data_IF_924736136355
#
_entry.id   IF_924736136355
#
_cell.length_a   1.000
_cell.length_b   1.000
_cell.length_c   1.000
_cell.angle_alpha   90.00
_cell.angle_beta   90.00
_cell.angle_gamma   90.00
#
_symmetry.space_group_name_H-M   'P 1'
#
loop_
_entity.id
_entity.type
_entity.pdbx_description
1 polymer ?
#
# COMPACT_ATOMS: atom_id res chain seq x y z
N UNK A 1 -2.25 -5.97 -33.48
CA UNK A 1 -2.04 -4.43 -33.42
C UNK A 1 -2.96 -3.74 -32.46
N UNK A 2 -2.09 -4.31 -31.03
CA UNK A 2 -3.08 -3.73 -29.81
C UNK A 2 -3.10 -2.66 -30.08
N UNK A 3 -4.26 -2.04 -29.19
CA UNK A 3 -4.57 -0.04 -29.42
C UNK A 3 -4.30 -0.08 -28.05
N UNK A 4 -3.11 0.42 -27.90
CA UNK A 4 -2.47 0.78 -26.21
C UNK A 4 -2.95 2.08 -26.05
N UNK A 5 -4.34 2.52 -25.28
CA UNK A 5 -5.06 3.40 -25.59
C UNK A 5 -4.64 4.01 -23.85
N UNK A 6 -4.17 3.34 -23.25
CA UNK A 6 -3.70 3.75 -22.15
C UNK A 6 -1.96 4.67 -22.21
N UNK A 7 -2.29 5.42 -21.79
CA UNK A 7 -1.38 6.25 -21.78
C UNK A 7 0.07 6.39 -20.94
N UNK A 8 1.07 5.27 -20.75
CA UNK A 8 1.87 5.45 -19.78
C UNK A 8 2.58 6.57 -19.12
N UNK A 9 1.70 7.00 -18.01
CA UNK A 9 1.34 8.10 -17.35
C UNK A 9 2.25 7.99 -16.44
N UNK A 10 3.66 7.32 -16.44
CA UNK A 10 4.41 7.15 -14.89
C UNK A 10 4.56 8.76 -14.67
N UNK A 11 4.80 9.49 -15.12
CA UNK A 11 5.91 10.92 -14.64
C UNK A 11 3.96 11.52 -14.54
N UNK A 12 2.99 11.39 -15.06
CA UNK A 12 2.58 12.56 -15.05
C UNK A 12 1.71 11.64 -14.25
N UNK A 13 1.01 10.64 -13.61
CA UNK A 13 0.71 9.93 -12.63
C UNK A 13 1.60 10.29 -11.37
N UNK A 14 2.64 10.29 -11.13
CA UNK A 14 3.20 10.35 -9.66
C UNK A 14 2.95 12.08 -9.75
N UNK A 15 2.73 13.00 -11.01
CA UNK A 15 3.08 14.25 -10.95
C UNK A 15 1.51 14.40 -10.21
N UNK A 16 0.48 14.12 -10.52
CA UNK A 16 -0.32 14.44 -10.19
C UNK A 16 -1.10 13.94 -8.89
N UNK A 17 -0.60 12.47 -8.67
CA UNK A 17 -1.13 12.56 -6.80
C UNK A 17 -0.23 13.44 -6.17
N UNK A 18 0.98 13.49 -6.44
CA UNK A 18 2.07 14.17 -5.58
C UNK A 18 1.67 15.83 -5.31
N UNK A 19 0.80 16.77 -6.44
CA UNK A 19 0.14 17.72 -6.26
C UNK A 19 -0.80 17.73 -5.20
N UNK A 20 -0.27 18.77 -3.83
CA UNK A 20 -1.48 18.93 -2.93
C UNK A 20 -2.77 19.40 -3.48
N UNK A 21 -3.03 19.91 -4.74
CA UNK A 21 -4.33 20.48 -4.95
C UNK A 21 -5.42 19.34 -6.01
N UNK A 22 -4.73 18.23 -5.64
CA UNK A 22 -5.06 17.14 -6.32
C UNK A 22 -5.42 15.66 -5.16
N UNK A 23 -5.17 16.15 -4.00
CA UNK A 23 -5.56 15.06 -2.88
C UNK A 23 -7.06 14.48 -3.39
N UNK A 24 -8.35 15.16 -3.64
CA UNK A 24 -9.36 14.58 -3.73
C UNK A 24 -9.22 13.45 -4.82
N UNK A 25 -8.67 13.47 -6.00
CA UNK A 25 -8.36 12.38 -6.97
C UNK A 25 -7.87 10.77 -5.92
N UNK A 26 -6.74 11.53 -5.38
CA UNK A 26 -5.97 10.57 -4.69
C UNK A 26 -6.88 9.92 -3.12
N UNK A 27 -7.75 10.75 -2.62
CA UNK A 27 -8.50 10.31 -1.86
C UNK A 27 -9.76 9.69 -2.22
N UNK A 28 -10.31 9.64 -3.44
CA UNK A 28 -11.48 8.91 -3.74
C UNK A 28 -11.00 7.57 -4.73
N UNK A 29 -9.89 7.80 -5.16
CA UNK A 29 -9.04 6.40 -5.67
C UNK A 29 -8.72 5.19 -4.10
N UNK A 30 -8.28 5.94 -3.51
CA UNK A 30 -7.62 5.23 -2.41
C UNK A 30 -9.09 4.69 -1.68
N UNK A 31 -10.11 5.96 -1.45
CA UNK A 31 -11.06 5.38 -0.42
C UNK A 31 -11.96 3.98 -1.40
N UNK A 32 -11.92 4.00 -2.63
CA UNK A 32 -12.67 3.46 -3.58
C UNK A 32 -11.76 2.03 -3.54
N UNK A 33 -10.53 1.51 -3.46
CA UNK A 33 -9.48 0.83 -3.27
C UNK A 33 -9.37 0.15 -1.67
N UNK A 34 -9.54 1.01 -1.10
CA UNK A 34 -9.33 0.14 0.86
C UNK A 34 -10.79 -0.01 0.98
N UNK A 35 -11.97 0.33 0.26
CA UNK A 35 -13.34 0.02 1.25
C UNK A 35 -13.76 0.74 2.27
N UNK A 36 -12.96 1.72 2.27
CA UNK A 36 -13.32 2.75 3.44
C UNK A 36 -12.57 4.46 3.64
N UNK A 37 -13.77 5.49 3.80
CA UNK A 37 -13.32 6.89 3.53
C UNK A 37 -11.91 7.35 3.82
N UNK A 38 -11.02 7.42 2.99
CA UNK A 38 -10.14 7.98 3.28
C UNK A 38 -9.48 9.24 2.81
N UNK A 39 -9.08 10.47 3.70
CA UNK A 39 -8.46 11.18 3.94
C UNK A 39 -6.79 11.73 3.95
N UNK A 40 -6.38 12.35 3.36
CA UNK A 40 -5.06 12.65 3.50
C UNK A 40 -4.15 14.03 4.06
N UNK A 41 -4.03 13.82 5.09
CA UNK A 41 -3.32 15.10 6.12
C UNK A 41 -2.15 15.23 5.41
N UNK A 42 -1.14 14.57 5.09
CA UNK A 42 0.15 15.02 4.95
C UNK A 42 0.85 13.98 3.99
N UNK A 43 1.03 14.49 2.55
CA UNK A 43 2.00 13.85 1.92
C UNK A 43 3.69 14.19 2.76
N UNK A 44 4.02 12.93 3.10
CA UNK A 44 5.42 12.69 3.72
C UNK A 44 6.34 12.48 2.79
N UNK A 45 7.47 13.20 2.40
CA UNK A 45 8.42 13.57 1.51
C UNK A 45 9.16 12.06 1.74
N UNK A 46 9.81 11.17 0.97
CA UNK A 46 10.95 10.29 1.35
C UNK A 46 12.11 11.07 1.05
N UNK A 47 12.35 12.08 2.37
CA UNK A 47 13.75 12.58 2.31
C UNK A 47 14.65 11.20 3.15
N UNK A 48 14.94 10.28 2.08
CA UNK A 48 15.97 9.72 2.03
C UNK A 48 17.55 10.59 2.79
N UNK A 49 17.70 10.42 3.85
CA UNK A 49 18.76 10.61 4.24
C UNK A 49 19.80 9.94 3.76
N UNK A 50 20.66 10.20 2.88
CA UNK A 50 21.84 9.57 2.45
C UNK A 50 23.05 9.23 3.09
N UNK A 51 22.49 8.75 4.69
CA UNK A 51 23.50 8.55 5.58
C UNK A 51 24.92 7.15 5.04
N UNK A 52 24.04 6.33 4.35
CA UNK A 52 24.96 5.25 3.70
C UNK A 52 25.18 5.15 2.25
N UNK A 53 26.15 5.15 1.56
CA UNK A 53 26.91 4.81 0.33
C UNK A 53 25.91 3.45 -0.24
N UNK A 54 25.68 2.86 0.72
CA UNK A 54 24.92 1.29 0.20
C UNK A 54 23.73 0.52 0.45
N UNK A 55 23.09 1.72 0.87
CA UNK A 55 21.81 1.88 1.23
C UNK A 55 20.80 1.73 -0.19
N UNK A 56 19.90 0.23 -0.76
CA UNK A 56 19.79 -0.35 -2.16
C UNK A 56 18.15 1.50 -1.98
N UNK A 57 18.99 2.08 -3.25
CA UNK A 57 17.78 3.03 -3.38
C UNK A 57 16.29 2.14 -3.06
N UNK A 58 15.92 2.49 -2.66
CA UNK A 58 14.07 2.43 -2.15
C UNK A 58 13.43 3.56 -1.99
N UNK A 59 13.27 4.73 -2.62
CA UNK A 59 12.40 5.39 -2.99
C UNK A 59 11.36 4.89 -3.29
N UNK A 60 10.11 4.89 -2.18
CA UNK A 60 8.80 4.98 -2.64
C UNK A 60 8.27 6.69 -3.28
N UNK A 61 7.35 5.80 -4.45
CA UNK A 61 7.42 7.07 -5.39
C UNK A 61 6.49 8.23 -4.05
N UNK A 62 5.71 7.99 -3.47
CA UNK A 62 4.77 8.43 -2.43
C UNK A 62 4.58 7.54 -1.12
N UNK A 63 4.29 9.08 -0.25
CA UNK A 63 4.01 8.53 0.94
C UNK A 63 3.35 9.49 1.86
N UNK A 64 2.19 8.88 2.15
CA UNK A 64 1.18 10.00 2.52
C UNK A 64 0.87 9.25 3.88
N UNK A 65 0.22 10.07 4.80
CA UNK A 65 -0.61 9.84 5.88
C UNK A 65 -1.96 10.35 5.89
N UNK A 66 -2.75 9.58 6.50
CA UNK A 66 -3.86 9.78 6.95
C UNK A 66 -4.66 10.26 7.67
N UNK A 67 -6.16 11.03 7.96
CA UNK A 67 -6.71 11.20 9.28
C UNK A 67 -6.62 10.33 10.39
N UNK A 68 -6.53 8.92 9.99
CA UNK A 68 -6.16 8.30 11.22
C UNK A 68 -4.85 7.86 12.00
N UNK A 69 -3.97 8.75 11.19
CA UNK A 69 -2.20 8.75 11.53
C UNK A 69 -1.59 7.36 10.65
N UNK A 70 -2.39 6.47 9.96
CA UNK A 70 -1.79 5.41 9.40
C UNK A 70 -1.19 5.91 7.84
N UNK A 71 -0.18 4.47 7.50
CA UNK A 71 0.72 5.32 6.84
C UNK A 71 0.84 4.63 5.04
N UNK A 72 0.76 5.23 4.17
CA UNK A 72 0.05 4.80 3.08
C UNK A 72 1.15 4.85 1.77
N UNK A 73 1.66 3.67 1.31
CA UNK A 73 2.93 3.87 0.22
C UNK A 73 2.11 3.87 -0.98
N UNK A 74 2.93 4.46 -2.38
CA UNK A 74 2.35 3.90 -3.25
C UNK A 74 3.22 4.37 -4.34
N UNK A 75 3.48 3.18 -4.94
CA UNK A 75 4.30 2.79 -5.98
C UNK A 75 3.43 2.70 -7.55
N UNK A 76 4.16 3.09 -7.90
CA UNK A 76 3.74 2.70 -9.29
C UNK A 76 5.21 2.30 -10.63
N UNK A 77 5.37 0.92 -11.02
CA UNK A 77 6.40 0.51 -11.43
C UNK A 77 6.17 -0.27 -12.92
N UNK A 78 6.91 0.87 -13.86
CA UNK A 78 6.88 0.09 -15.08
C UNK A 78 7.46 -0.97 -15.88
N UNK A 79 9.02 -0.95 -15.16
CA UNK A 79 9.97 -2.07 -15.94
C UNK A 79 9.14 -2.73 -15.04
N UNK A 80 9.60 -4.82 -15.36
CA UNK A 80 9.15 -6.00 -14.77
C UNK A 80 10.89 -6.05 -13.74
N UNK A 81 10.44 -6.07 -12.76
CA UNK A 81 11.19 -6.67 -11.26
C UNK A 81 10.94 -8.35 -10.83
N UNK A 82 11.88 -9.04 -11.12
CA UNK A 82 11.18 -10.66 -10.45
C UNK A 82 11.19 -10.96 -8.83
N UNK A 83 11.89 -9.59 -7.86
CA UNK A 83 12.13 -9.56 -6.69
C UNK A 83 10.71 -8.70 -6.30
N UNK A 84 9.80 -7.99 -7.31
CA UNK A 84 8.66 -6.90 -6.84
C UNK A 84 8.55 -7.70 -5.04
N UNK A 85 7.90 -8.53 -5.10
CA UNK A 85 7.28 -8.42 -4.04
C UNK A 85 8.08 -8.70 -2.96
N UNK A 86 9.65 -9.22 -3.11
CA UNK A 86 10.47 -8.82 -2.23
C UNK A 86 10.78 -7.38 -2.08
N UNK A 87 10.55 -6.34 -2.39
CA UNK A 87 10.63 -4.79 -2.48
C UNK A 87 9.87 -4.43 -1.94
N UNK A 88 8.51 -4.98 -2.09
CA UNK A 88 7.67 -4.40 -1.49
C UNK A 88 7.42 -4.62 -0.10
N UNK A 89 7.63 -6.16 0.54
CA UNK A 89 8.21 -6.07 1.82
C UNK A 89 9.10 -5.68 2.69
N UNK A 90 10.30 -5.31 1.73
CA UNK A 90 10.94 -4.57 2.07
C UNK A 90 10.66 -2.92 2.13
N UNK A 91 10.58 -2.07 1.54
CA UNK A 91 10.00 -0.83 1.56
C UNK A 91 8.93 -0.67 2.74
N UNK A 92 7.63 -1.65 2.84
CA UNK A 92 7.13 -1.50 4.16
C UNK A 92 7.35 -1.85 5.28
N UNK A 93 8.39 -2.65 5.39
CA UNK A 93 9.45 -3.03 6.80
C UNK A 93 10.44 -1.48 7.13
N UNK A 94 10.71 -1.09 6.04
CA UNK A 94 11.86 0.24 5.77
C UNK A 94 11.24 0.84 6.35
N UNK A 95 9.97 1.33 5.85
CA UNK A 95 8.54 2.70 6.43
C UNK A 95 8.35 2.73 7.65
N UNK A 96 7.44 0.99 8.70
CA UNK A 96 7.38 0.74 9.85
C UNK A 96 8.53 1.53 10.62
N UNK A 97 9.69 0.61 9.90
CA UNK A 97 11.00 1.20 11.26
C UNK A 97 11.38 2.68 10.86
N UNK A 98 11.50 3.50 10.02
CA UNK A 98 11.52 5.14 10.22
C UNK A 98 10.26 5.97 10.47
N UNK A 99 9.30 5.14 10.75
CA UNK A 99 8.16 6.31 11.96
C UNK A 99 7.74 5.37 12.84
N UNK A 100 8.93 4.70 13.32
CA UNK A 100 9.22 4.26 14.87
C UNK A 100 10.47 5.00 15.73
N UNK A 101 10.36 5.58 16.49
CA UNK A 101 11.20 6.05 17.52
C UNK A 101 11.97 5.23 18.20
N UNK A 102 13.21 5.30 18.29
CA UNK A 102 14.04 4.54 19.63
C UNK A 102 13.50 4.68 21.41
N UNK A 103 12.86 3.85 21.55
CA UNK A 103 12.16 3.99 23.23
C UNK A 103 10.77 3.68 23.15
N UNK A 104 10.40 4.15 22.03
CA UNK A 104 8.63 4.17 21.58
C UNK A 104 8.09 2.77 21.72
N UNK A 105 7.18 2.87 23.04
CA UNK A 105 6.34 1.28 22.72
C UNK A 105 5.52 1.12 21.32
N UNK A 106 6.13 -0.55 21.53
CA UNK A 106 4.98 -1.33 20.54
C UNK A 106 4.00 -1.15 19.91
N UNK A 107 2.97 -0.63 20.97
CA UNK A 107 1.34 -0.05 20.41
C UNK A 107 1.28 1.33 19.58
N UNK A 108 2.83 1.73 19.32
CA UNK A 108 3.18 3.12 18.47
C UNK A 108 3.60 2.54 16.86
N UNK A 109 3.59 1.10 16.87
CA UNK A 109 4.00 0.58 15.09
C UNK A 109 2.42 1.39 14.45
N UNK A 110 2.86 1.51 13.23
CA UNK A 110 1.80 2.24 12.82
C UNK A 110 1.34 1.81 11.74
N UNK A 111 -0.73 1.03 11.51
CA UNK A 111 -0.59 0.23 10.31
C UNK A 111 -0.13 1.13 8.79
N UNK A 112 0.27 0.27 8.07
CA UNK A 112 0.74 0.73 6.46
C UNK A 112 0.00 0.04 5.75
N UNK A 113 -0.46 0.71 4.63
CA UNK A 113 -1.37 0.34 3.44
C UNK A 113 -0.34 0.68 2.28
N UNK A 114 0.34 -0.61 1.53
CA UNK A 114 1.10 -0.30 0.50
C UNK A 114 0.18 -0.65 -1.07
N UNK A 115 0.06 0.11 -1.46
CA UNK A 115 -0.18 0.34 -2.96
C UNK A 115 0.82 0.25 -4.28
N UNK A 116 0.76 -0.68 -4.92
CA UNK A 116 1.63 -0.82 -5.82
C UNK A 116 1.15 -1.23 -7.55
N UNK A 117 1.00 0.01 -8.44
CA UNK A 117 0.40 -0.02 -9.70
C UNK A 117 1.56 -0.35 -10.42
N UNK A 118 1.35 -1.58 -10.95
CA UNK A 118 2.29 -2.26 -11.92
C UNK A 118 1.89 -2.66 -13.43
N UNK A 119 3.04 -2.15 -14.52
CA UNK A 119 2.49 -2.11 -15.89
C UNK A 119 3.52 -3.47 -16.41
N UNK A 120 3.46 -4.56 -15.82
CA UNK A 120 4.32 -5.49 -16.09
C UNK A 120 3.27 -6.70 -16.01
N UNK A 121 3.58 -8.19 -15.96
CA UNK A 121 2.78 -9.46 -15.58
C UNK A 121 3.67 -9.42 -14.16
N UNK A 122 3.10 -9.23 -12.68
CA UNK A 122 3.53 -9.96 -11.95
C UNK A 122 2.74 -10.86 -11.03
N UNK A 123 3.26 -12.06 -10.88
CA UNK A 123 2.78 -13.22 -10.68
C UNK A 123 2.05 -13.72 -11.39
N UNK A 124 0.86 -15.01 -11.42
CA UNK A 124 -0.41 -15.47 -12.02
C UNK A 124 -1.44 -15.50 -11.54
N UNK A 125 -2.35 -15.01 -12.27
CA UNK A 125 -3.51 -14.82 -12.03
C UNK A 125 -4.43 -14.45 -12.73
N UNK A 126 -5.86 -14.16 -12.86
CA UNK A 126 -7.14 -13.86 -13.30
C UNK A 126 -7.51 -12.45 -13.26
N UNK A 127 -7.08 -11.64 -11.77
CA UNK A 127 -7.58 -10.70 -11.76
C UNK A 127 -6.41 -9.17 -11.72
N UNK A 128 -7.03 -8.27 -12.28
CA UNK A 128 -5.75 -7.13 -12.18
C UNK A 128 -5.77 -6.19 -11.01
N UNK A 129 -6.93 -6.68 -9.85
CA UNK A 129 -6.36 -6.12 -8.35
C UNK A 129 -6.62 -7.05 -7.70
N UNK A 130 -5.37 -6.94 -6.41
CA UNK A 130 -5.14 -8.34 -6.09
C UNK A 130 -4.52 -7.66 -4.21
N UNK A 131 -5.64 -8.06 -3.56
CA UNK A 131 -5.35 -7.84 -1.81
C UNK A 131 -4.95 -8.55 -1.00
N UNK A 132 -3.33 -8.57 -0.53
CA UNK A 132 -2.93 -8.69 0.50
C UNK A 132 -3.43 -8.45 1.96
N UNK A 133 -3.61 -9.34 2.97
CA UNK A 133 -3.79 -9.20 4.45
C UNK A 133 -3.05 -10.64 5.11
N UNK A 134 -2.34 -10.17 6.10
CA UNK A 134 -2.16 -11.19 7.32
C UNK A 134 -3.43 -11.43 8.06
N UNK A 135 -3.74 -13.03 7.91
CA UNK A 135 -4.53 -13.66 8.78
C UNK A 135 -3.85 -14.45 9.97
N UNK A 136 -4.09 -14.90 11.18
CA UNK A 136 -3.81 -15.69 12.43
C UNK A 136 -4.86 -16.74 12.48
N UNK A 137 -4.82 -17.91 11.80
CA UNK A 137 -5.59 -19.00 11.37
C UNK A 137 -5.00 -20.21 12.28
N UNK A 138 -6.33 -20.63 13.28
CA UNK A 138 -5.91 -21.35 13.92
C UNK A 138 -5.47 -23.27 13.31
N UNK A 139 -4.76 -23.39 13.83
CA UNK A 139 -4.04 -24.61 12.68
C UNK A 139 -5.32 -25.99 12.81
N UNK A 140 -5.81 -26.39 13.92
CA UNK A 140 -6.52 -27.09 14.17
C UNK A 140 -8.69 -26.92 13.90
N UNK A 141 -8.64 -25.77 14.28
CA UNK A 141 -10.06 -25.16 14.13
C UNK A 141 -10.36 -24.34 13.04
N UNK A 142 -9.12 -24.21 12.28
CA UNK A 142 -9.26 -22.56 11.50
C UNK A 142 -9.93 -21.57 11.47
N UNK A 143 -10.54 -21.22 12.83
CA UNK A 143 -10.84 -19.91 13.54
C UNK A 143 -9.65 -18.79 13.36
N UNK A 144 -10.14 -17.56 13.00
CA UNK A 144 -9.37 -16.72 13.33
C UNK A 144 -8.94 -15.87 14.47
N UNK A 145 -8.10 -16.02 14.80
CA UNK A 145 -7.23 -15.51 16.01
C UNK A 145 -7.75 -13.72 16.23
N UNK A 146 -8.83 -13.44 17.27
CA UNK A 146 -9.03 -12.02 16.94
C UNK A 146 -8.28 -11.28 18.33
N UNK A 147 -8.16 -10.51 19.12
CA UNK A 147 -7.86 -9.53 19.83
C UNK A 147 -8.55 -9.83 21.37
N UNK A 148 -7.93 -9.91 22.49
CA UNK A 148 -8.84 -10.34 23.58
C UNK A 148 -10.03 -8.72 23.59
N UNK A 149 -10.99 -8.71 24.44
CA UNK A 149 -11.90 -7.60 24.47
C UNK A 149 -10.63 -6.03 25.26
N UNK A 150 -10.33 -5.98 26.01
CA UNK A 150 -9.56 -5.21 26.44
C UNK A 150 -8.08 -4.63 25.32
N UNK A 151 -7.57 -5.55 24.12
CA UNK A 151 -6.89 -5.76 23.19
C UNK A 151 -7.84 -4.57 22.42
N UNK A 152 -9.01 -4.58 22.27
CA UNK A 152 -10.16 -4.32 20.95
C UNK A 152 -10.21 -2.70 21.54
N UNK A 153 -10.43 -3.03 22.77
CA UNK A 153 -10.93 -1.58 23.36
C UNK A 153 -9.37 -0.37 23.17
N UNK A 154 -8.32 -1.04 23.09
CA UNK A 154 -7.37 -0.15 23.42
C UNK A 154 -6.88 0.28 21.90
N UNK A 155 -7.00 -0.95 21.02
CA UNK A 155 -5.92 -0.33 19.64
C UNK A 155 -7.30 -0.41 18.32
N UNK A 156 -8.81 -0.26 18.84
CA UNK A 156 -9.49 0.27 18.10
C UNK A 156 -9.56 -1.00 16.92
N UNK A 157 -8.94 -2.21 17.03
CA UNK A 157 -8.69 -3.52 16.22
C UNK A 157 -9.71 -4.78 16.65
N UNK A 158 -10.18 -5.39 15.29
CA UNK A 158 -10.66 -6.75 16.00
C UNK A 158 -9.55 -8.05 16.17
N UNK A 159 -9.13 -8.05 14.95
CA UNK A 159 -8.44 -8.98 14.41
C UNK A 159 -6.83 -9.01 14.74
N UNK A 160 -6.37 -9.79 15.18
CA UNK A 160 -4.70 -9.60 15.22
C UNK A 160 -3.91 -9.29 13.92
N UNK A 161 -4.79 -9.43 12.90
CA UNK A 161 -3.78 -9.55 11.08
C UNK A 161 -4.19 -7.64 10.83
N UNK A 162 -5.15 -7.24 11.61
CA UNK A 162 -5.18 -5.84 11.01
C UNK A 162 -4.20 -4.78 12.29
N UNK A 163 -3.18 -5.02 12.29
CA UNK A 163 -2.58 -4.56 13.12
C UNK A 163 -1.01 -4.55 11.85
N UNK A 164 -1.00 -5.48 10.90
CA UNK A 164 0.11 -5.97 10.25
C UNK A 164 -0.18 -5.38 8.92
N UNK A 165 0.98 -4.74 8.27
CA UNK A 165 0.25 -4.31 7.02
C UNK A 165 -0.95 -5.05 5.63
N UNK A 166 -1.34 -3.76 4.77
CA UNK A 166 -1.87 -4.49 3.90
C UNK A 166 -1.28 -4.38 2.00
N UNK A 167 -1.49 -4.44 1.72
CA UNK A 167 -0.63 -4.91 -0.10
C UNK A 167 -1.62 -4.95 -0.96
N UNK A 168 -1.80 -3.88 -1.92
CA UNK A 168 -2.75 -3.59 -2.97
C UNK A 168 -2.15 -3.96 -3.98
N UNK A 169 -2.00 -4.69 -5.14
CA UNK A 169 -1.10 -4.97 -6.38
C UNK A 169 -2.35 -4.50 -7.49
N UNK A 170 -2.28 -3.40 -8.41
CA UNK A 170 -3.25 -3.34 -9.61
C UNK A 170 -2.23 -3.52 -10.82
N UNK A 171 -2.48 -4.56 -11.80
CA UNK A 171 -1.83 -5.21 -12.21
C UNK A 171 -2.86 -4.33 -13.75
N UNK A 172 -2.12 -3.10 -14.20
CA UNK A 172 -2.74 -2.53 -15.24
C UNK A 172 -3.15 -2.87 -16.75
N UNK A 173 -2.00 -3.69 -17.09
CA UNK A 173 -2.10 -4.44 -18.13
C UNK A 173 -3.07 -5.39 -18.20
N UNK A 174 -4.09 -6.15 -17.36
CA UNK A 174 -4.60 -6.82 -17.08
C UNK A 174 -6.15 -6.29 -16.80
N UNK A 175 -6.15 -4.89 -17.14
CA UNK A 175 -7.66 -4.77 -16.75
C UNK A 175 -8.20 -4.71 -18.30
N UNK A 176 -9.75 -5.12 -17.93
CA UNK A 176 -10.62 -5.43 -19.16
C UNK A 176 -11.71 -4.61 -18.88
N UNK A 177 -11.87 -3.15 -19.59
CA UNK A 177 -12.73 -1.83 -20.01
C UNK A 177 -14.02 -2.80 -19.98
N UNK A 178 -14.23 -4.11 -20.11
CA UNK A 178 -15.32 -4.94 -20.81
C UNK A 178 -16.09 -5.53 -19.72
N UNK A 179 -15.17 -5.45 -18.61
CA UNK A 179 -16.03 -6.39 -17.92
C UNK A 179 -15.70 -5.30 -16.67
N UNK A 180 -16.15 -4.45 -16.60
CA UNK A 180 -16.41 -3.59 -15.42
C UNK A 180 -17.06 -4.19 -13.82
N UNK A 181 -16.36 -3.25 -12.89
CA UNK A 181 -17.12 -3.47 -11.53
C UNK A 181 -16.80 -2.73 -10.88
N UNK A 182 -17.40 -2.91 -9.69
CA UNK A 182 -17.38 -1.33 -8.84
C UNK A 182 -16.39 -0.88 -8.79
N UNK A 183 -14.83 -1.46 -8.88
CA UNK A 183 -13.63 -0.92 -8.90
C UNK A 183 -12.91 -0.13 -10.01
N UNK A 184 -14.10 -0.44 -11.29
CA UNK A 184 -13.38 0.33 -12.09
C UNK A 184 -13.85 1.34 -12.43
#
# INVERSE_FOLDING_TARGET
>A
MSDSRFVRFDWAAKRLLRNKTNFVVLEGFLTVLLGETIRIDHILESESHQEEFDDKFNRVDMLAENSKGELIIIEIQNSCELDYFHRMLYGTSKTIAEYMHRGEPYEKVRKVYSVNIVYFELGQGQDYVYHGKTSFLGIHNKDVLKLSVHQQERFIKKEAGEIFPEYYVLRVNDFDSHALTPLD
#
